data_IF_858867592349
#
_entry.id   IF_858867592349
#
_cell.length_a   1.000
_cell.length_b   1.000
_cell.length_c   1.000
_cell.angle_alpha   90.00
_cell.angle_beta   90.00
_cell.angle_gamma   90.00
#
_symmetry.space_group_name_H-M   'P 1'
#
loop_
_entity.id
_entity.type
_entity.pdbx_description
1 polymer ?
#
# COMPACT_ATOMS: atom_id res chain seq x y z
N UNK A 1 -27.82 -14.56 76.18
CA UNK A 1 -26.36 -14.88 75.82
C UNK A 1 -26.36 -15.22 74.32
N UNK A 2 -25.45 -14.32 73.74
CA UNK A 2 -24.80 -14.97 72.25
C UNK A 2 -23.36 -14.12 72.31
N UNK A 3 -22.14 -14.51 72.35
CA UNK A 3 -21.09 -13.81 72.14
C UNK A 3 -21.00 -13.07 71.02
N UNK A 4 -20.59 -11.87 70.97
CA UNK A 4 -20.05 -10.92 69.86
C UNK A 4 -18.23 -11.68 69.81
N UNK A 5 -18.21 -12.52 68.80
CA UNK A 5 -17.09 -13.08 68.02
C UNK A 5 -16.24 -11.48 67.68
N UNK A 6 -15.15 -11.16 68.11
CA UNK A 6 -14.22 -9.80 67.70
C UNK A 6 -13.63 -10.35 66.56
N UNK A 7 -13.72 -10.21 65.40
CA UNK A 7 -13.00 -10.42 64.46
C UNK A 7 -11.73 -9.65 64.30
N UNK A 8 -10.50 -10.21 64.99
CA UNK A 8 -9.26 -9.66 65.12
C UNK A 8 -8.31 -9.57 63.58
N UNK A 9 -8.51 -8.26 62.59
CA UNK A 9 -8.00 -8.21 61.20
C UNK A 9 -6.34 -7.96 62.27
N UNK A 10 -5.92 -9.08 61.81
CA UNK A 10 -4.20 -9.22 62.12
C UNK A 10 -3.56 -7.52 61.54
N UNK A 11 -3.17 -6.74 61.92
CA UNK A 11 -2.23 -5.88 61.20
C UNK A 11 -1.05 -6.63 60.66
N UNK A 12 -0.65 -6.70 59.27
CA UNK A 12 0.31 -7.20 58.68
C UNK A 12 1.43 -6.07 59.02
N UNK A 13 2.26 -5.77 60.38
CA UNK A 13 3.43 -5.26 60.41
C UNK A 13 4.33 -4.94 58.88
N UNK A 14 3.84 -4.79 57.79
CA UNK A 14 5.06 -4.81 56.72
C UNK A 14 6.76 -4.47 57.05
N UNK A 15 7.43 -5.12 57.81
CA UNK A 15 8.47 -5.37 57.73
C UNK A 15 9.67 -5.00 56.60
N UNK A 16 9.50 -4.21 55.75
CA UNK A 16 10.18 -4.40 54.49
C UNK A 16 11.44 -3.95 54.86
N UNK A 17 12.14 -5.02 55.12
CA UNK A 17 13.90 -4.13 55.66
C UNK A 17 14.26 -3.47 53.86
N UNK A 18 15.04 -2.33 54.37
CA UNK A 18 15.13 -1.65 53.22
C UNK A 18 16.28 -2.01 51.97
N UNK A 19 16.42 -3.29 51.83
CA UNK A 19 16.79 -4.03 51.11
C UNK A 19 15.34 -4.96 50.20
N UNK A 20 14.57 -5.18 50.95
CA UNK A 20 13.27 -6.12 50.28
C UNK A 20 12.64 -4.86 49.72
N UNK A 21 12.65 -3.59 50.16
CA UNK A 21 12.17 -2.36 49.57
C UNK A 21 13.01 -1.66 48.01
N UNK A 22 13.87 -2.09 48.21
CA UNK A 22 14.71 -1.76 46.47
C UNK A 22 14.53 -2.97 45.59
N UNK A 23 14.33 -4.34 45.78
CA UNK A 23 14.26 -5.01 45.09
C UNK A 23 12.69 -4.95 44.81
N UNK A 24 11.74 -4.56 45.23
CA UNK A 24 10.51 -4.26 44.94
C UNK A 24 10.22 -3.26 44.03
N UNK A 25 11.17 -2.30 44.33
CA UNK A 25 10.73 -0.82 43.47
C UNK A 25 11.46 -1.22 42.05
N UNK A 26 12.72 -1.91 41.84
CA UNK A 26 13.50 -2.50 40.79
C UNK A 26 12.83 -3.90 40.19
N UNK A 27 11.55 -4.38 40.88
CA UNK A 27 10.58 -5.06 39.90
C UNK A 27 9.41 -4.71 39.47
N UNK A 28 8.85 -3.81 40.50
CA UNK A 28 8.12 -2.55 39.57
C UNK A 28 8.59 -2.16 38.65
N UNK A 29 9.53 -1.50 38.62
CA UNK A 29 10.23 -0.71 37.23
C UNK A 29 10.05 -1.68 35.97
N UNK A 30 10.63 -2.89 36.27
CA UNK A 30 10.62 -4.39 35.26
C UNK A 30 9.34 -4.30 34.63
N UNK A 31 8.30 -4.47 35.71
CA UNK A 31 7.01 -4.63 35.21
C UNK A 31 6.15 -3.61 34.70
N UNK A 32 6.42 -2.72 35.02
CA UNK A 32 5.99 -1.29 34.07
C UNK A 32 6.79 -0.86 32.67
N UNK A 33 7.96 -1.38 32.59
CA UNK A 33 8.72 -0.97 31.10
C UNK A 33 8.36 -2.48 30.57
N UNK A 34 8.13 -3.87 30.91
CA UNK A 34 7.26 -5.01 30.01
C UNK A 34 5.89 -4.29 29.31
N UNK A 35 5.00 -3.92 30.46
CA UNK A 35 3.59 -3.33 30.09
C UNK A 35 3.68 -2.16 29.01
N UNK A 36 4.82 -1.14 29.25
CA UNK A 36 4.53 -0.35 28.43
C UNK A 36 5.44 -1.12 26.86
N UNK A 37 5.99 -1.83 26.40
CA UNK A 37 6.72 -2.75 25.34
C UNK A 37 5.60 -3.15 24.90
N UNK A 38 4.66 -4.05 25.55
CA UNK A 38 3.48 -4.59 25.25
C UNK A 38 2.68 -3.55 24.75
N UNK A 39 2.20 -2.66 25.30
CA UNK A 39 1.13 -1.40 24.74
C UNK A 39 1.75 -0.80 23.69
N UNK A 40 3.37 -0.53 23.47
CA UNK A 40 4.16 0.23 22.54
C UNK A 40 4.19 -0.76 21.24
N UNK A 41 4.20 -1.86 21.08
CA UNK A 41 4.23 -3.16 20.15
C UNK A 41 2.85 -3.05 20.00
N UNK A 42 1.89 -3.35 20.75
CA UNK A 42 0.32 -3.45 20.15
C UNK A 42 -0.13 -2.25 19.39
N UNK A 43 0.26 -1.25 19.79
CA UNK A 43 0.08 -0.11 19.28
C UNK A 43 0.65 0.52 17.78
N UNK A 44 1.92 -0.22 17.79
CA UNK A 44 2.25 0.05 16.69
C UNK A 44 1.70 -1.19 15.72
N UNK A 45 1.54 -2.10 16.22
CA UNK A 45 0.76 -3.07 15.10
C UNK A 45 -0.48 -2.62 14.83
N UNK A 46 -0.79 -2.30 15.57
CA UNK A 46 -2.70 -1.27 15.33
C UNK A 46 -2.65 0.01 14.15
N UNK A 47 -1.54 0.79 14.60
CA UNK A 47 -0.85 1.85 13.74
C UNK A 47 -0.53 1.50 12.11
N UNK A 48 0.21 0.75 11.97
CA UNK A 48 0.73 -0.29 10.64
C UNK A 48 -0.53 -0.59 10.05
N UNK A 49 -0.86 -1.63 10.77
CA UNK A 49 -2.08 -1.94 9.63
C UNK A 49 -3.33 -1.10 9.81
N UNK A 50 -3.08 0.05 10.15
CA UNK A 50 -4.21 1.30 9.81
C UNK A 50 -3.90 2.30 8.78
N UNK A 51 -2.35 2.25 8.63
CA UNK A 51 -1.74 3.28 7.72
C UNK A 51 -1.56 2.18 6.32
N UNK A 52 -1.78 1.00 6.18
CA UNK A 52 -1.42 0.07 4.98
C UNK A 52 -2.80 0.12 4.91
N UNK A 53 -3.40 0.94 3.54
CA UNK A 53 -4.75 0.47 2.55
C UNK A 53 -4.29 -1.12 2.66
N UNK A 54 -5.96 -1.41 3.26
CA UNK A 54 -6.24 -3.00 2.07
C UNK A 54 -5.62 -3.17 0.80
N UNK A 55 -3.99 -3.79 0.37
CA UNK A 55 -4.29 -3.78 -0.92
C UNK A 55 -4.66 -5.05 -1.12
N UNK A 56 -5.58 -5.06 -2.34
CA UNK A 56 -6.31 -6.20 -2.95
C UNK A 56 -4.77 -7.12 -3.20
N UNK A 57 -5.27 -8.34 -2.47
CA UNK A 57 -4.19 -9.21 -3.62
C UNK A 57 -4.74 -9.72 -4.73
N UNK A 58 -3.63 -9.84 -5.57
CA UNK A 58 -3.88 -10.22 -7.22
C UNK A 58 -4.67 -11.32 -7.52
N UNK A 59 -4.66 -12.46 -6.13
CA UNK A 59 -5.52 -13.32 -6.24
C UNK A 59 -6.98 -12.70 -5.74
N UNK A 60 -7.63 -11.86 -5.24
CA UNK A 60 -8.71 -11.10 -4.70
C UNK A 60 -9.47 -10.27 -6.05
N UNK A 61 -7.93 -9.86 -6.90
CA UNK A 61 -8.30 -8.55 -7.95
C UNK A 61 -8.96 -9.94 -9.10
N UNK A 62 -8.49 -10.91 -9.20
CA UNK A 62 -8.83 -12.10 -10.63
C UNK A 62 -10.44 -12.36 -9.65
N UNK A 63 -10.99 -12.39 -8.96
CA UNK A 63 -12.19 -12.31 -8.65
C UNK A 63 -13.53 -10.89 -8.98
N UNK A 64 -12.83 -9.53 -9.01
CA UNK A 64 -13.13 -8.71 -9.01
C UNK A 64 -13.07 -8.10 -10.73
N UNK A 65 -13.95 -7.00 -10.92
CA UNK A 65 -13.78 -6.41 -12.24
C UNK A 65 -12.22 -5.68 -12.40
N UNK A 66 -11.50 -5.52 -13.01
CA UNK A 66 -10.44 -4.80 -13.34
C UNK A 66 -10.11 -3.60 -14.91
N UNK A 67 -10.11 -2.43 -14.55
CA UNK A 67 -9.41 -1.58 -15.53
C UNK A 67 -8.27 -1.83 -16.14
N UNK A 68 -8.39 -1.24 -17.51
CA UNK A 68 -7.02 -1.04 -18.58
C UNK A 68 -7.30 -0.26 -19.02
N UNK A 69 -5.95 0.46 -19.47
CA UNK A 69 -6.20 1.35 -20.85
C UNK A 69 -6.51 0.85 -22.52
N UNK A 70 -7.75 0.99 -22.82
CA UNK A 70 -7.86 0.72 -23.69
C UNK A 70 -6.67 1.06 -25.15
N UNK A 71 -6.84 0.04 -25.97
CA UNK A 71 -5.78 -0.12 -26.89
C UNK A 71 -4.40 -1.00 -26.24
N UNK A 72 -4.10 -0.99 -25.15
CA UNK A 72 -2.64 -1.15 -24.52
C UNK A 72 -2.86 -2.49 -24.67
N UNK A 73 -1.15 -2.62 -24.03
CA UNK A 73 -0.44 -4.66 -24.38
C UNK A 73 -0.93 -4.79 -22.81
N UNK A 74 -1.56 -3.59 -22.21
CA UNK A 74 -1.71 -3.90 -20.63
C UNK A 74 -2.99 -4.88 -20.53
N UNK A 75 -3.61 -5.17 -21.89
CA UNK A 75 -4.34 -6.21 -21.49
C UNK A 75 -4.43 -8.15 -21.60
N UNK A 76 -3.12 -7.96 -23.15
CA UNK A 76 -2.70 -9.30 -23.08
C UNK A 76 -1.73 -9.38 -21.68
N UNK A 77 -0.74 -8.50 -20.86
CA UNK A 77 -0.21 -8.56 -19.92
C UNK A 77 -1.10 -8.97 -18.69
N UNK A 78 -2.21 -8.80 -18.63
CA UNK A 78 -3.08 -9.23 -17.51
C UNK A 78 -3.61 -10.60 -17.58
N UNK A 79 -3.93 -10.95 -18.73
CA UNK A 79 -4.60 -12.53 -19.57
C UNK A 79 -3.18 -13.01 -19.05
N UNK A 80 -2.31 -13.41 -19.98
CA UNK A 80 -1.04 -14.29 -19.98
C UNK A 80 0.10 -14.25 -18.90
N UNK A 81 -0.11 -13.20 -18.56
CA UNK A 81 1.02 -13.18 -17.10
C UNK A 81 0.74 -13.18 -16.04
N UNK A 82 -0.45 -12.93 -15.77
CA UNK A 82 -1.27 -12.42 -14.42
C UNK A 82 -2.49 -13.48 -14.40
N UNK A 83 -3.22 -14.56 -15.17
CA UNK A 83 -3.84 -15.08 -15.72
C UNK A 83 -5.67 -14.44 -14.82
N UNK A 84 -6.05 -12.91 -15.62
CA UNK A 84 -7.23 -12.46 -15.41
C UNK A 84 -7.98 -13.21 -16.36
N UNK A 85 -9.51 -13.39 -16.29
CA UNK A 85 -10.55 -13.17 -17.15
C UNK A 85 -10.50 -12.10 -17.85
N UNK A 86 -10.57 -12.48 -19.28
CA UNK A 86 -10.77 -11.36 -19.93
C UNK A 86 -12.71 -10.94 -19.59
N UNK A 87 -13.22 -12.09 -19.45
CA UNK A 87 -14.62 -11.15 -18.85
C UNK A 87 -15.06 -10.32 -17.68
N UNK A 88 -13.67 -10.37 -16.88
CA UNK A 88 -13.33 -9.48 -15.53
C UNK A 88 -12.73 -8.20 -15.95
N UNK A 89 -12.45 -7.55 -17.31
CA UNK A 89 -11.41 -6.73 -17.67
C UNK A 89 -12.41 -5.87 -18.47
N UNK A 90 -12.10 -4.72 -18.05
CA UNK A 90 -12.86 -3.43 -19.10
C UNK A 90 -12.32 -2.58 -18.99
N UNK A 91 -12.17 -2.41 -20.51
CA UNK A 91 -11.29 -1.23 -21.19
C UNK A 91 -11.83 0.08 -20.97
N UNK A 92 -11.04 1.37 -20.84
CA UNK A 92 -11.48 2.97 -20.45
C UNK A 92 -10.07 3.81 -21.32
N UNK A 93 -10.58 4.88 -21.69
CA UNK A 93 -10.09 5.75 -22.48
C UNK A 93 -9.74 6.61 -22.22
N UNK A 94 -9.74 7.26 -21.05
CA UNK A 94 -9.74 8.46 -20.08
C UNK A 94 -9.44 8.55 -18.28
N UNK A 95 -8.46 9.19 -18.45
CA UNK A 95 -8.59 9.46 -16.80
C UNK A 95 -9.73 10.21 -15.95
N UNK A 96 -10.92 10.59 -16.78
CA UNK A 96 -12.14 11.28 -16.31
C UNK A 96 -12.54 9.14 -15.46
N UNK A 97 -12.96 8.52 -17.31
CA UNK A 97 -13.16 7.01 -17.04
C UNK A 97 -12.59 6.29 -15.70
N UNK A 98 -11.72 6.59 -15.28
CA UNK A 98 -10.71 5.65 -14.35
C UNK A 98 -11.35 6.16 -13.21
N UNK A 99 -11.59 7.22 -12.77
CA UNK A 99 -12.58 8.11 -11.72
C UNK A 99 -13.57 7.62 -11.24
N UNK A 100 -14.70 7.33 -12.65
CA UNK A 100 -15.72 7.23 -12.48
C UNK A 100 -16.19 5.97 -12.19
N UNK A 101 -14.96 4.47 -12.71
CA UNK A 101 -15.03 3.49 -13.01
C UNK A 101 -14.34 2.92 -11.43
N UNK A 102 -13.54 4.15 -10.68
CA UNK A 102 -13.08 3.22 -9.25
C UNK A 102 -13.86 3.82 -7.72
N UNK A 103 -14.62 5.05 -8.59
CA UNK A 103 -15.37 5.66 -7.65
C UNK A 103 -16.98 4.40 -7.88
N UNK A 104 -17.67 4.09 -8.54
CA UNK A 104 -18.16 3.09 -8.40
C UNK A 104 -18.15 1.41 -7.63
N UNK A 105 -16.83 1.45 -8.21
CA UNK A 105 -15.94 0.00 -7.53
C UNK A 105 -16.84 -0.94 -7.85
N UNK A 106 -15.95 -2.12 -7.89
CA UNK A 106 -16.52 -3.36 -8.35
C UNK A 106 -17.84 -4.11 -8.37
N UNK A 107 -18.52 -3.49 -7.62
CA UNK A 107 -19.90 -4.20 -7.20
C UNK A 107 -21.14 -3.37 -7.99
N UNK A 108 -20.79 -1.98 -8.16
CA UNK A 108 -21.72 -1.61 -9.14
C UNK A 108 -21.10 -1.20 -10.17
N UNK A 109 -21.16 -2.05 -10.95
CA UNK A 109 -20.80 -1.61 -12.67
C UNK A 109 -19.28 -1.21 -12.84
N UNK A 110 -18.38 -0.98 -11.69
CA UNK A 110 -17.08 0.05 -11.44
C UNK A 110 -15.91 -1.15 -11.84
N UNK A 111 -14.79 -0.60 -11.23
CA UNK A 111 -13.60 -1.54 -11.45
C UNK A 111 -13.12 -1.45 -9.42
N UNK A 112 -12.08 -2.23 -9.12
CA UNK A 112 -11.84 -2.75 -7.37
C UNK A 112 -10.36 -2.14 -7.95
N UNK A 113 -9.83 -2.34 -9.28
CA UNK A 113 -8.36 -1.36 -9.54
C UNK A 113 -7.94 -1.36 -11.12
N UNK A 114 -7.40 -0.19 -11.61
CA UNK A 114 -6.83 0.11 -12.63
C UNK A 114 -5.77 -0.65 -12.93
N UNK A 115 -5.04 -1.02 -14.02
CA UNK A 115 -3.00 -1.55 -14.31
C UNK A 115 -2.94 -0.86 -15.70
N UNK A 116 -2.65 -0.12 -15.46
CA UNK A 116 -1.88 0.98 -16.53
C UNK A 116 -0.56 0.93 -16.47
N UNK A 117 -0.01 1.79 -17.58
CA UNK A 117 1.83 2.32 -16.88
C UNK A 117 2.11 3.16 -16.46
N UNK A 118 2.91 3.47 -15.74
CA UNK A 118 3.17 4.41 -14.35
C UNK A 118 3.26 5.93 -14.64
N UNK A 119 3.33 6.22 -16.31
CA UNK A 119 3.47 7.79 -16.15
C UNK A 119 1.89 8.30 -16.16
N UNK A 120 1.20 7.33 -16.64
CA UNK A 120 -0.57 7.69 -16.86
C UNK A 120 -1.28 7.34 -15.49
N UNK A 121 -0.81 6.42 -14.70
CA UNK A 121 -1.28 6.48 -13.28
C UNK A 121 -0.64 7.72 -12.79
N UNK A 122 0.54 8.55 -12.90
CA UNK A 122 0.87 9.15 -12.21
C UNK A 122 0.27 10.58 -12.39
N UNK A 123 0.11 10.48 -14.05
CA UNK A 123 -0.54 11.90 -14.68
C UNK A 123 -2.34 11.72 -13.66
N UNK A 124 -2.80 10.38 -13.41
CA UNK A 124 -4.02 10.26 -13.06
C UNK A 124 -4.50 10.61 -11.44
N UNK A 125 -3.46 10.68 -10.90
CA UNK A 125 -2.53 11.45 -9.20
C UNK A 125 -2.77 12.29 -9.44
N UNK A 126 -1.96 12.86 -10.13
CA UNK A 126 -1.97 14.90 -10.09
C UNK A 126 -3.29 15.03 -10.51
N UNK A 127 -4.14 14.78 -11.18
CA UNK A 127 -5.43 15.01 -11.57
C UNK A 127 -6.23 14.90 -10.14
N UNK A 128 -6.28 13.88 -9.40
CA UNK A 128 -6.91 13.00 -8.25
C UNK A 128 -6.26 12.95 -7.31
N UNK A 129 -5.90 14.20 -6.48
CA UNK A 129 -5.02 14.15 -5.28
C UNK A 129 -5.42 13.26 -4.01
N UNK A 130 -6.60 12.95 -4.11
CA UNK A 130 -7.31 12.32 -2.98
C UNK A 130 -8.17 11.47 -2.85
N UNK A 131 -7.92 10.09 -2.64
CA UNK A 131 -9.09 8.96 -2.46
C UNK A 131 -7.91 8.17 -3.24
N UNK A 132 -6.99 8.21 -3.86
CA UNK A 132 -6.45 7.02 -5.11
C UNK A 132 -4.90 6.98 -4.53
N UNK A 133 -4.28 5.79 -4.67
CA UNK A 133 -2.94 5.81 -4.54
C UNK A 133 -2.79 4.26 -5.37
N UNK A 134 -1.63 4.39 -5.76
CA UNK A 134 -1.04 3.37 -6.60
C UNK A 134 -0.41 2.38 -5.73
N UNK A 135 -1.11 0.86 -5.44
CA UNK A 135 -0.69 -0.08 -5.02
C UNK A 135 -0.11 -1.32 -5.41
N UNK A 136 0.76 -2.51 -4.71
CA UNK A 136 0.99 -3.56 -5.79
C UNK A 136 2.67 -3.54 -6.09
N UNK A 137 3.46 -4.40 -6.75
CA UNK A 137 3.90 -4.66 -7.22
C UNK A 137 4.46 -3.79 -8.54
N UNK A 138 5.19 -3.20 -9.01
CA UNK A 138 5.52 -2.41 -10.66
C UNK A 138 6.20 -4.01 -11.31
N UNK A 139 5.13 -4.24 -12.05
CA UNK A 139 5.49 -4.70 -13.43
C UNK A 139 6.81 -3.93 -14.00
N UNK A 140 7.70 -4.71 -14.74
CA UNK A 140 8.87 -4.33 -15.10
C UNK A 140 8.53 -4.40 -16.95
N UNK A 141 8.25 -3.52 -17.66
CA UNK A 141 8.04 -3.74 -18.88
C UNK A 141 8.98 -3.08 -19.83
N UNK A 142 9.06 -3.43 -21.12
CA UNK A 142 9.88 -2.80 -22.29
C UNK A 142 10.06 -1.34 -22.53
N UNK A 143 9.28 -0.47 -21.57
CA UNK A 143 9.35 0.90 -21.59
C UNK A 143 8.27 1.38 -22.93
N UNK A 144 8.57 2.94 -22.96
CA UNK A 144 8.06 3.84 -24.55
C UNK A 144 9.31 3.61 -25.55
N UNK A 145 8.68 3.78 -26.85
CA UNK A 145 9.57 3.93 -27.87
C UNK A 145 8.96 4.22 -28.93
N UNK A 146 9.98 4.95 -30.11
CA UNK A 146 9.73 5.31 -31.24
C UNK A 146 9.61 4.35 -32.72
N UNK A 147 8.20 4.13 -33.02
CA UNK A 147 8.46 2.82 -34.16
C UNK A 147 8.86 3.75 -35.67
N UNK A 148 9.84 3.15 -36.26
CA UNK A 148 10.22 3.45 -37.92
C UNK A 148 10.14 2.44 -38.59
N UNK A 149 10.05 2.85 -39.93
CA UNK A 149 10.43 1.44 -40.95
C UNK A 149 11.17 0.81 -40.64
N UNK A 150 11.57 -0.22 -41.14
CA UNK A 150 12.42 -1.28 -41.14
C UNK A 150 13.44 -0.67 -42.01
N UNK A 151 14.38 -0.31 -41.79
CA UNK A 151 15.70 -0.06 -43.09
C UNK A 151 15.74 1.36 -42.60
N UNK A 152 15.09 2.74 -42.12
CA UNK A 152 15.28 3.65 -42.30
C UNK A 152 16.03 4.11 -41.44
N UNK A 153 17.19 5.10 -42.48
CA UNK A 153 18.01 5.77 -41.55
C UNK A 153 17.67 6.50 -40.88
N UNK A 154 16.46 7.05 -40.69
CA UNK A 154 16.54 7.91 -39.34
C UNK A 154 16.06 7.27 -37.91
N UNK A 155 16.55 6.08 -38.03
CA UNK A 155 16.66 5.16 -36.56
C UNK A 155 17.86 5.82 -35.48
N UNK A 156 19.09 5.69 -36.45
CA UNK A 156 20.32 6.24 -35.95
C UNK A 156 20.27 7.43 -34.83
N UNK A 157 19.55 8.48 -35.97
CA UNK A 157 19.35 10.03 -35.58
C UNK A 157 18.23 10.42 -34.31
N UNK A 158 17.26 9.38 -34.37
CA UNK A 158 16.33 9.06 -33.40
C UNK A 158 17.26 8.93 -32.39
N UNK A 159 17.25 7.54 -32.17
CA UNK A 159 17.93 6.92 -31.00
C UNK A 159 18.80 8.33 -30.50
N UNK A 160 20.19 8.59 -31.14
CA UNK A 160 21.28 9.90 -30.42
C UNK A 160 20.13 10.92 -30.19
N UNK A 161 19.06 11.43 -30.77
CA UNK A 161 18.36 12.49 -30.40
C UNK A 161 17.64 12.27 -29.02
N UNK A 162 17.18 11.19 -28.78
CA UNK A 162 16.44 11.20 -27.77
C UNK A 162 17.49 10.56 -26.28
N UNK A 163 19.14 10.07 -26.55
CA UNK A 163 19.46 10.26 -25.72
C UNK A 163 20.16 11.42 -25.16
N UNK A 164 21.11 12.01 -26.32
CA UNK A 164 20.81 13.38 -26.13
C UNK A 164 19.92 14.42 -25.36
N UNK A 165 18.52 14.06 -25.50
CA UNK A 165 17.63 14.52 -24.65
C UNK A 165 17.40 13.79 -23.46
N UNK A 166 17.48 12.63 -22.91
CA UNK A 166 17.39 11.95 -21.78
C UNK A 166 18.45 12.03 -21.06
N UNK A 167 19.43 12.56 -21.34
CA UNK A 167 21.27 12.97 -20.57
C UNK A 167 20.79 14.61 -20.03
N UNK A 168 20.26 15.02 -20.95
CA UNK A 168 20.04 16.55 -20.93
C UNK A 168 19.62 17.03 -19.49
N UNK A 169 19.85 18.45 -19.60
CA UNK A 169 18.87 19.43 -17.90
C UNK A 169 17.44 19.30 -17.99
N UNK A 170 17.22 18.74 -19.23
CA UNK A 170 15.14 19.25 -19.55
C UNK A 170 14.92 17.79 -19.35
N UNK A 171 14.86 16.95 -19.32
CA UNK A 171 14.40 15.68 -18.54
C UNK A 171 14.28 15.70 -16.95
N UNK A 172 15.12 16.47 -16.20
CA UNK A 172 14.52 16.37 -15.24
C UNK A 172 13.29 17.32 -14.55
N UNK A 173 12.91 18.12 -15.89
CA UNK A 173 12.25 19.43 -15.56
C UNK A 173 10.38 18.67 -15.59
N UNK A 174 10.44 17.29 -16.08
CA UNK A 174 9.66 17.02 -17.41
C UNK A 174 9.21 15.36 -15.95
N UNK A 175 10.24 14.98 -15.20
CA UNK A 175 9.68 13.92 -14.15
C UNK A 175 9.17 14.62 -13.02
#
# INVERSE_FOLDING_TARGET
MFPCQSVAIPQTDMVVTNGSRLVLVVWIFLALISMQSYTANLSSILTVNQLQPTIPSIKELRKSYVGYQNHSFVKGFLINQLGFQESMLKPYCSVDDYQEALSKGSENEGVSAIFDEIPYIKLFLAQYTTGYLMVGPTYRTDGLGFALPIGSPMVANFSRAILNFTQGKYMNSLE
#
